data_IF_777892859783
#
_entry.id   IF_777892859783
#
_cell.length_a   1.000
_cell.length_b   1.000
_cell.length_c   1.000
_cell.angle_alpha   90.00
_cell.angle_beta   90.00
_cell.angle_gamma   90.00
#
_symmetry.space_group_name_H-M   'P 1'
#
loop_
_entity.id
_entity.type
_entity.pdbx_description
1 polymer ?
#
# COMPACT_ATOMS: atom_id res chain seq x y z
N UNK A 1 3.74 31.68 37.03
CA UNK A 1 4.01 30.43 36.54
C UNK A 1 3.51 29.50 35.28
N UNK A 2 4.09 29.98 34.19
CA UNK A 2 3.68 29.03 33.07
C UNK A 2 4.78 27.63 33.31
N UNK A 3 3.94 26.62 34.04
CA UNK A 3 4.57 25.10 34.23
C UNK A 3 4.80 24.69 32.86
N UNK A 4 5.81 24.78 31.93
CA UNK A 4 6.27 23.82 30.78
C UNK A 4 5.78 22.66 31.08
N UNK A 5 4.98 21.75 31.03
CA UNK A 5 4.94 20.48 31.05
C UNK A 5 6.08 19.73 30.08
N UNK A 6 7.12 19.43 30.77
CA UNK A 6 7.72 18.27 30.25
C UNK A 6 7.14 17.33 29.38
N UNK A 7 6.86 18.02 27.05
CA UNK A 7 6.07 16.79 26.82
C UNK A 7 6.58 15.24 26.99
N UNK A 8 5.54 14.37 27.36
CA UNK A 8 5.96 13.24 28.00
C UNK A 8 6.24 12.21 26.61
N UNK A 9 7.18 11.75 26.60
CA UNK A 9 7.62 11.00 25.54
C UNK A 9 6.36 10.07 24.96
N UNK A 10 6.13 10.54 23.66
CA UNK A 10 4.98 9.52 22.58
C UNK A 10 5.34 8.65 21.71
N UNK A 11 4.57 7.99 21.69
CA UNK A 11 4.67 6.51 21.07
C UNK A 11 3.40 6.60 19.88
N UNK A 12 4.09 6.50 18.49
CA UNK A 12 3.14 5.87 17.36
C UNK A 12 3.08 4.60 16.76
N UNK A 13 2.60 4.49 16.25
CA UNK A 13 2.99 3.31 15.27
C UNK A 13 1.95 3.67 14.60
N UNK A 14 2.49 3.03 13.16
CA UNK A 14 1.46 3.69 11.92
C UNK A 14 2.18 2.32 10.85
N UNK A 15 1.86 2.84 9.31
CA UNK A 15 2.57 2.67 7.99
C UNK A 15 3.04 3.34 7.36
N UNK A 16 4.35 3.34 6.33
CA UNK A 16 4.73 4.45 5.72
C UNK A 16 4.07 4.49 4.75
N UNK A 17 3.30 5.64 4.24
CA UNK A 17 2.64 5.82 3.13
C UNK A 17 3.59 6.53 1.69
N UNK A 18 4.53 6.90 2.23
CA UNK A 18 5.50 7.79 0.85
C UNK A 18 6.57 7.70 2.07
N UNK A 19 7.74 8.10 1.04
CA UNK A 19 9.08 8.25 1.15
C UNK A 19 9.75 9.00 0.22
N UNK A 20 10.36 10.10 0.66
CA UNK A 20 10.86 10.96 -0.64
C UNK A 20 12.20 11.75 -0.63
N UNK A 21 13.15 11.59 -1.45
CA UNK A 21 14.58 12.44 -1.23
C UNK A 21 14.51 13.44 -2.26
N UNK A 22 15.34 14.49 -1.47
CA UNK A 22 15.27 15.65 -1.83
C UNK A 22 16.67 16.10 -1.66
N UNK A 23 17.33 16.79 -2.75
CA UNK A 23 18.97 17.27 -2.49
C UNK A 23 18.42 19.01 -1.60
N UNK A 24 18.80 19.12 -0.77
CA UNK A 24 19.54 20.69 -0.08
C UNK A 24 20.33 21.13 -1.19
N UNK A 25 19.45 22.59 -1.41
CA UNK A 25 20.47 23.64 -2.26
C UNK A 25 21.61 24.26 -2.16
N UNK A 26 22.00 24.27 -0.78
CA UNK A 26 22.91 24.66 -0.33
C UNK A 26 24.30 24.46 -0.16
N UNK A 27 24.50 22.92 -0.44
CA UNK A 27 25.80 22.64 -0.73
C UNK A 27 25.88 21.34 -2.06
N UNK A 28 24.72 20.55 -2.17
CA UNK A 28 24.37 19.45 -3.63
C UNK A 28 25.05 18.50 -2.84
N UNK A 29 25.36 18.04 -1.29
CA UNK A 29 25.90 16.96 -0.67
C UNK A 29 24.75 16.14 -0.25
N UNK A 30 24.30 17.36 0.39
CA UNK A 30 23.19 16.72 1.85
C UNK A 30 21.75 16.44 1.01
N UNK A 31 21.38 15.35 1.38
CA UNK A 31 19.88 14.66 1.10
C UNK A 31 19.15 14.71 2.65
N UNK A 32 17.75 15.28 1.82
CA UNK A 32 17.23 15.49 3.18
C UNK A 32 16.24 14.28 2.83
N UNK A 33 16.10 13.55 4.02
CA UNK A 33 15.30 11.95 3.32
C UNK A 33 13.57 12.41 4.31
N UNK A 34 12.73 12.32 3.64
CA UNK A 34 11.74 12.19 4.60
C UNK A 34 10.62 11.06 4.53
N UNK A 35 9.85 10.35 5.40
CA UNK A 35 8.96 9.76 5.24
C UNK A 35 7.58 10.23 6.05
N UNK A 36 6.38 9.38 5.12
CA UNK A 36 5.22 10.10 5.80
C UNK A 36 4.61 8.96 6.17
N UNK A 37 4.03 8.92 7.69
CA UNK A 37 3.55 7.85 7.94
C UNK A 37 2.40 8.36 8.24
N UNK A 38 1.10 7.24 7.87
CA UNK A 38 -0.22 7.29 8.33
C UNK A 38 -0.30 6.05 9.97
N UNK A 39 -0.68 6.84 11.26
CA UNK A 39 -0.55 6.44 12.61
C UNK A 39 -2.09 5.75 12.73
N UNK A 40 -1.90 5.04 13.75
CA UNK A 40 -3.30 4.35 13.85
C UNK A 40 -4.11 5.50 15.01
N UNK A 41 -3.51 6.54 15.61
CA UNK A 41 -4.29 7.76 15.74
C UNK A 41 -5.23 8.03 14.77
N UNK A 42 -4.99 7.73 13.39
CA UNK A 42 -5.64 8.74 12.08
C UNK A 42 -4.95 9.89 11.91
N UNK A 43 -3.77 10.31 12.33
CA UNK A 43 -2.82 11.15 12.10
C UNK A 43 -1.62 11.03 11.06
N UNK A 44 -1.63 11.41 9.97
CA UNK A 44 -0.77 11.72 9.11
C UNK A 44 0.50 12.46 9.57
N UNK A 45 2.12 11.63 9.77
CA UNK A 45 3.05 12.14 10.18
C UNK A 45 4.19 12.37 9.64
N UNK A 46 4.92 13.76 9.05
CA UNK A 46 5.85 13.34 8.72
C UNK A 46 7.29 13.94 9.50
N UNK A 47 8.23 13.04 8.78
CA UNK A 47 9.39 12.87 9.75
C UNK A 47 10.36 12.40 8.60
N UNK A 48 11.43 13.75 9.33
CA UNK A 48 12.76 13.53 9.09
C UNK A 48 13.78 12.53 9.67
N UNK A 49 14.68 11.70 7.97
CA UNK A 49 15.09 10.42 8.40
C UNK A 49 16.68 10.19 7.99
N UNK A 50 17.56 9.58 9.00
CA UNK A 50 19.08 9.88 8.41
C UNK A 50 18.57 9.19 6.83
N UNK A 51 19.85 9.75 5.90
CA UNK A 51 19.66 9.70 4.35
C UNK A 51 20.47 7.61 4.56
N UNK A 52 21.10 7.68 5.43
CA UNK A 52 21.81 6.18 5.46
C UNK A 52 20.35 5.24 5.71
N UNK A 53 19.34 5.70 5.96
CA UNK A 53 18.20 4.68 6.61
C UNK A 53 17.13 4.65 5.28
N UNK A 54 16.12 3.66 5.30
CA UNK A 54 15.36 3.22 4.27
C UNK A 54 14.41 2.64 4.77
N UNK A 55 13.03 3.26 4.60
CA UNK A 55 11.68 2.92 5.10
C UNK A 55 10.99 2.63 3.62
N UNK A 56 10.76 1.69 3.18
CA UNK A 56 9.97 1.56 2.09
C UNK A 56 8.46 2.02 2.06
N UNK A 57 7.59 2.37 1.26
CA UNK A 57 6.28 2.26 1.58
C UNK A 57 5.72 0.98 1.69
N UNK A 58 4.47 0.90 2.60
CA UNK A 58 3.70 0.17 3.47
C UNK A 58 4.79 -0.63 4.51
N UNK A 59 6.00 -0.08 5.03
CA UNK A 59 6.44 -0.32 5.65
C UNK A 59 5.69 0.07 7.38
N UNK A 60 5.76 -1.12 8.55
CA UNK A 60 5.47 -0.99 9.60
C UNK A 60 6.85 0.12 10.14
N UNK A 61 6.35 0.92 11.42
CA UNK A 61 6.88 1.80 12.11
C UNK A 61 6.44 2.55 12.76
N UNK A 62 7.53 2.34 14.22
CA UNK A 62 7.28 3.42 15.43
C UNK A 62 7.83 4.71 15.40
N UNK A 63 7.35 5.80 15.54
CA UNK A 63 7.54 7.19 15.86
C UNK A 63 7.96 7.58 17.23
N UNK A 64 9.00 7.57 17.98
CA UNK A 64 9.27 8.13 18.92
C UNK A 64 9.74 9.61 19.28
N UNK A 65 8.75 10.22 19.94
CA UNK A 65 8.40 11.47 19.96
C UNK A 65 9.39 11.91 21.23
N UNK A 66 10.49 12.34 21.58
CA UNK A 66 11.21 12.89 22.28
C UNK A 66 11.28 14.60 22.56
N UNK A 67 11.70 15.01 23.42
CA UNK A 67 12.09 16.32 23.51
C UNK A 67 13.48 16.68 22.35
N UNK A 68 14.51 15.52 22.56
CA UNK A 68 15.22 15.87 21.40
C UNK A 68 14.83 15.69 20.40
N UNK A 69 13.34 15.17 19.59
CA UNK A 69 13.49 15.13 18.40
C UNK A 69 12.94 13.72 18.01
N UNK A 70 12.25 13.32 16.66
CA UNK A 70 11.50 12.32 16.72
C UNK A 70 12.57 11.18 16.31
N UNK A 71 12.58 9.99 16.49
CA UNK A 71 13.00 8.88 16.29
C UNK A 71 12.17 7.89 15.36
N UNK A 72 12.51 7.36 14.06
CA UNK A 72 11.82 6.40 13.62
C UNK A 72 12.16 4.89 13.51
N UNK A 73 11.41 4.14 13.92
CA UNK A 73 11.96 2.84 14.09
C UNK A 73 11.49 1.64 13.38
N UNK A 74 11.60 0.89 12.21
CA UNK A 74 11.10 -0.19 11.63
C UNK A 74 10.74 -1.26 12.25
N UNK A 75 9.48 -1.39 12.81
CA UNK A 75 8.92 -2.81 13.93
C UNK A 75 8.39 -4.24 12.98
N UNK A 76 9.07 -5.05 13.43
CA UNK A 76 8.34 -6.39 12.73
C UNK A 76 7.26 -6.73 13.70
N UNK A 77 6.48 -7.43 12.65
CA UNK A 77 4.80 -8.23 12.08
C UNK A 77 4.98 -8.73 13.56
N UNK A 78 3.82 -8.46 14.74
CA UNK A 78 3.47 -9.31 15.77
C UNK A 78 1.91 -9.37 15.17
N UNK A 79 1.51 -10.78 15.15
CA UNK A 79 0.49 -11.15 14.91
C UNK A 79 -0.51 -11.55 16.27
N UNK A 80 -2.17 -11.46 15.88
CA UNK A 80 -2.92 -12.59 16.25
C UNK A 80 -4.12 -12.70 15.95
N UNK A 81 -4.67 -13.99 16.12
CA UNK A 81 -6.08 -14.78 15.37
C UNK A 81 -6.98 -14.66 16.37
N UNK A 82 -8.06 -14.36 16.12
CA UNK A 82 -9.40 -14.70 16.47
C UNK A 82 -10.32 -13.95 15.70
N UNK A 83 -11.93 -14.19 16.74
CA UNK A 83 -13.14 -13.42 15.83
C UNK A 83 -13.54 -12.65 16.79
N UNK A 84 -13.22 -10.98 16.31
CA UNK A 84 -13.38 -9.96 16.82
C UNK A 84 -15.57 -9.79 17.06
N UNK A 85 -15.63 -10.23 18.76
CA UNK A 85 -17.09 -10.67 18.69
C UNK A 85 -18.21 -9.47 18.12
N UNK A 86 -19.43 -9.82 18.63
CA UNK A 86 -20.24 -8.72 17.87
C UNK A 86 -20.68 -7.35 18.29
N UNK A 87 -19.79 -7.19 19.64
CA UNK A 87 -20.19 -6.20 20.27
C UNK A 87 -18.40 -5.04 20.24
N UNK A 88 -17.83 -5.87 19.08
CA UNK A 88 -16.36 -5.49 19.03
C UNK A 88 -15.38 -4.79 20.57
N UNK A 89 -16.01 -5.52 21.01
CA UNK A 89 -14.89 -5.68 22.62
C UNK A 89 -14.11 -6.73 22.95
N UNK A 90 -13.95 -7.46 21.84
CA UNK A 90 -12.87 -8.76 21.94
C UNK A 90 -12.11 -8.55 20.97
N UNK A 91 -10.99 -9.37 20.56
CA UNK A 91 -10.87 -10.31 19.56
C UNK A 91 -10.49 -11.86 19.98
N UNK A 92 -10.56 -12.77 19.71
CA UNK A 92 -10.65 -14.39 20.64
C UNK A 92 -10.17 -14.14 21.98
N UNK A 93 -8.95 -13.97 22.57
CA UNK A 93 -9.07 -14.27 23.95
C UNK A 93 -8.74 -12.77 24.31
N UNK A 94 -8.76 -11.91 23.91
CA UNK A 94 -7.99 -10.35 23.86
C UNK A 94 -9.44 -9.64 24.25
N UNK A 95 -9.26 -8.99 25.21
CA UNK A 95 -10.41 -7.61 25.12
C UNK A 95 -9.82 -6.63 24.35
N UNK A 96 -9.98 -5.55 23.90
CA UNK A 96 -10.22 -4.24 23.44
C UNK A 96 -9.87 -3.40 23.99
N UNK A 97 -9.37 -2.32 24.15
CA UNK A 97 -9.70 -1.27 25.23
C UNK A 97 -10.80 -0.05 24.57
N UNK A 98 -11.23 0.41 25.43
CA UNK A 98 -12.63 1.79 25.11
C UNK A 98 -11.69 2.20 23.99
N UNK A 99 -10.46 2.91 24.08
CA UNK A 99 -10.02 3.66 23.29
C UNK A 99 -9.25 3.19 22.49
N UNK A 100 -9.22 1.77 22.00
CA UNK A 100 -8.83 1.34 20.39
C UNK A 100 -8.58 1.58 19.63
N UNK A 101 -7.21 2.31 19.42
CA UNK A 101 -6.72 2.69 18.07
C UNK A 101 -6.43 1.67 16.74
N UNK A 102 -7.44 1.15 15.74
CA UNK A 102 -7.71 0.48 14.66
C UNK A 102 -6.92 1.08 13.57
N UNK A 103 -6.00 0.81 12.70
CA UNK A 103 -5.86 0.98 11.19
C UNK A 103 -5.70 -0.13 10.35
N UNK A 104 -6.46 0.06 9.21
CA UNK A 104 -6.28 -1.19 8.34
C UNK A 104 -5.45 -0.56 7.29
N UNK A 105 -4.71 -1.43 6.88
CA UNK A 105 -3.38 -1.20 5.42
C UNK A 105 -2.76 -2.09 4.38
N UNK A 106 -2.28 -1.78 3.66
CA UNK A 106 -1.97 -2.29 2.47
C UNK A 106 -0.54 -2.54 2.56
N UNK A 107 -0.04 -3.33 1.60
CA UNK A 107 1.52 -3.53 1.09
C UNK A 107 1.70 -2.47 0.50
N UNK A 108 1.20 -1.48 -0.38
CA UNK A 108 1.00 -0.38 -0.97
C UNK A 108 0.79 0.85 0.20
N UNK A 109 1.14 0.94 0.95
CA UNK A 109 1.01 1.77 2.07
C UNK A 109 -0.34 3.17 2.01
N UNK A 110 -1.59 2.19 1.49
CA UNK A 110 -2.76 2.41 1.83
C UNK A 110 -2.80 2.98 3.21
N UNK A 111 -3.61 3.18 3.90
CA UNK A 111 -3.99 2.96 4.97
C UNK A 111 -5.36 4.51 5.58
N UNK A 112 -5.69 3.69 6.45
CA UNK A 112 -7.19 4.01 6.97
C UNK A 112 -7.55 4.11 8.71
N UNK A 113 -8.37 4.59 9.01
CA UNK A 113 -8.75 4.06 10.37
C UNK A 113 -10.17 3.47 10.25
N UNK A 114 -10.22 2.58 11.52
CA UNK A 114 -11.12 1.54 11.42
C UNK A 114 -12.26 1.71 12.60
N UNK A 115 -13.43 1.92 12.42
CA UNK A 115 -14.10 1.87 14.06
C UNK A 115 -14.23 0.16 14.62
N UNK A 116 -13.87 -0.05 15.52
CA UNK A 116 -14.15 -1.54 16.26
C UNK A 116 -15.54 -2.01 15.61
N UNK A 117 -16.43 -1.24 15.74
CA UNK A 117 -17.61 -1.63 15.17
C UNK A 117 -18.01 -2.56 13.47
N UNK A 118 -16.69 -1.76 12.72
CA UNK A 118 -17.13 -2.18 11.28
C UNK A 118 -16.45 -3.35 11.11
N UNK A 119 -15.97 -3.58 11.92
CA UNK A 119 -15.10 -5.16 12.07
C UNK A 119 -15.68 -6.00 12.55
N UNK A 120 -16.76 -5.90 13.81
CA UNK A 120 -17.91 -6.68 14.30
C UNK A 120 -17.48 -7.56 13.37
N UNK A 121 -17.83 -9.30 13.92
CA UNK A 121 -18.19 -10.87 14.11
C UNK A 121 -17.04 -10.73 12.71
N UNK A 122 -16.01 -10.36 12.60
CA UNK A 122 -15.03 -10.52 11.42
C UNK A 122 -14.22 -11.49 12.28
N UNK A 123 -13.77 -12.76 11.29
CA UNK A 123 -12.77 -13.76 11.57
C UNK A 123 -11.42 -13.15 11.13
N UNK A 124 -10.38 -12.89 12.12
CA UNK A 124 -8.83 -12.39 11.81
C UNK A 124 -8.28 -13.37 11.90
N UNK A 125 -7.63 -14.30 11.03
CA UNK A 125 -6.43 -14.81 11.30
C UNK A 125 -5.04 -14.20 11.39
N UNK A 126 -4.13 -15.08 11.42
CA UNK A 126 -2.34 -14.23 11.71
C UNK A 126 -2.34 -13.44 10.27
N UNK A 127 -2.45 -13.88 9.27
CA UNK A 127 -1.52 -12.77 7.91
C UNK A 127 -2.88 -11.10 8.09
N UNK A 128 -4.23 -11.62 8.67
CA UNK A 128 -5.27 -9.92 8.78
C UNK A 128 -4.68 -9.24 9.88
N UNK A 129 -3.61 -9.30 10.89
CA UNK A 129 -2.87 -8.31 11.73
C UNK A 129 -1.54 -8.44 11.38
N UNK A 130 -1.06 -7.29 10.84
CA UNK A 130 -0.22 -6.67 10.70
C UNK A 130 0.50 -6.85 12.35
N UNK A 131 0.19 -5.85 13.04
CA UNK A 131 0.71 -5.74 14.47
C UNK A 131 0.04 -5.15 15.35
N UNK A 132 -0.02 -5.26 16.54
CA UNK A 132 -0.51 -4.81 17.69
C UNK A 132 -0.17 -4.61 18.89
N UNK A 133 -0.73 -3.67 20.12
CA UNK A 133 -0.05 -3.35 21.32
C UNK A 133 -1.31 -3.95 22.36
N UNK A 134 -0.62 -3.68 24.14
CA UNK A 134 -1.12 -3.99 24.95
C UNK A 134 -1.47 -2.91 25.85
N UNK A 135 -2.29 -2.48 26.99
CA UNK A 135 -2.12 -1.42 27.31
C UNK A 135 -1.79 -2.01 28.76
N UNK A 136 -1.49 -1.50 29.80
CA UNK A 136 -1.15 -1.99 31.08
C UNK A 136 -2.12 -3.19 31.76
N UNK A 137 -3.58 -3.20 31.32
CA UNK A 137 -4.39 -3.89 31.29
C UNK A 137 -4.65 -5.02 30.71
N UNK A 138 -3.69 -5.45 29.78
CA UNK A 138 -3.68 -6.46 28.52
C UNK A 138 -4.82 -6.34 27.31
N UNK A 139 -4.74 -5.34 27.66
CA UNK A 139 -5.94 -4.98 26.34
C UNK A 139 -5.48 -4.79 24.97
N UNK A 140 -5.98 -5.15 24.16
CA UNK A 140 -5.65 -4.04 22.69
C UNK A 140 -5.62 -2.84 22.42
N UNK A 141 -4.86 -1.92 22.68
CA UNK A 141 -5.18 -0.64 22.63
C UNK A 141 -4.57 0.05 21.03
N UNK A 142 -3.69 -1.13 20.42
CA UNK A 142 -3.60 -0.46 19.21
C UNK A 142 -3.64 -1.84 18.29
N UNK A 143 -3.83 -1.66 17.06
CA UNK A 143 -5.04 -3.01 16.21
C UNK A 143 -4.17 -2.79 14.42
N UNK A 144 -3.02 -2.65 13.67
CA UNK A 144 -2.97 -2.57 12.32
C UNK A 144 -2.85 -4.19 11.88
N UNK A 145 -3.95 -3.71 10.96
CA UNK A 145 -4.53 -4.69 9.63
C UNK A 145 -4.17 -4.58 8.32
N UNK A 146 -4.66 -5.97 7.70
CA UNK A 146 -3.91 -5.82 6.21
C UNK A 146 -5.24 -6.28 5.44
N UNK A 147 -5.40 -5.33 4.85
CA UNK A 147 -6.29 -5.02 4.02
C UNK A 147 -7.79 -5.73 4.56
N UNK A 148 -8.07 -5.94 5.88
CA UNK A 148 -9.46 -6.51 6.24
C UNK A 148 -10.73 -6.56 5.83
N UNK A 149 -10.77 -4.90 5.61
CA UNK A 149 -12.05 -3.95 5.35
C UNK A 149 -12.13 -4.17 4.20
N UNK A 150 -11.57 -3.85 3.15
CA UNK A 150 -11.17 -3.58 1.75
C UNK A 150 -11.71 -2.38 1.22
N UNK A 151 -11.97 -1.05 1.99
CA UNK A 151 -12.35 -0.04 1.98
C UNK A 151 -11.49 1.05 1.64
N UNK A 152 -10.12 0.80 1.81
CA UNK A 152 -9.15 1.13 1.32
C UNK A 152 -8.83 1.33 -0.09
N UNK A 153 -9.37 0.52 -1.24
CA UNK A 153 -9.67 0.48 -2.24
C UNK A 153 -10.27 1.52 -2.89
N UNK A 154 -10.31 2.36 -3.89
CA UNK A 154 -11.43 3.22 -4.57
C UNK A 154 -11.47 2.62 -5.92
N UNK A 155 -12.62 1.76 -6.00
CA UNK A 155 -13.25 1.54 -7.14
C UNK A 155 -14.02 3.14 -7.86
N UNK A 156 -13.41 3.41 -9.12
CA UNK A 156 -14.10 4.08 -9.89
C UNK A 156 -14.55 4.18 -11.37
N UNK A 157 -15.43 4.07 -11.63
CA UNK A 157 -16.12 4.70 -13.46
C UNK A 157 -15.21 5.51 -13.62
N UNK A 158 -14.47 5.43 -14.81
CA UNK A 158 -13.92 6.90 -15.56
C UNK A 158 -15.48 7.34 -16.13
N UNK A 159 -16.07 8.03 -15.67
CA UNK A 159 -17.30 9.23 -15.74
C UNK A 159 -16.86 10.12 -17.11
N UNK A 160 -15.90 10.70 -16.58
CA UNK A 160 -15.39 12.26 -17.24
C UNK A 160 -13.82 12.19 -17.81
N UNK A 161 -13.60 12.01 -18.66
CA UNK A 161 -12.12 12.35 -18.98
C UNK A 161 -11.40 13.55 -19.08
N UNK A 162 -12.49 14.25 -18.80
CA UNK A 162 -12.02 16.37 -19.17
C UNK A 162 -11.65 16.31 -17.78
N UNK A 163 -11.90 15.64 -16.80
CA UNK A 163 -11.00 15.92 -15.23
C UNK A 163 -9.69 14.89 -15.06
N UNK A 164 -9.08 14.64 -15.99
CA UNK A 164 -8.14 13.82 -15.83
C UNK A 164 -6.95 14.93 -16.42
N UNK A 165 -5.93 15.44 -16.03
CA UNK A 165 -5.06 15.99 -16.30
C UNK A 165 -4.38 15.77 -18.14
N UNK A 166 -4.79 14.68 -18.85
CA UNK A 166 -4.96 14.15 -19.84
C UNK A 166 -5.83 14.74 -21.09
N UNK A 167 -5.13 15.54 -22.18
CA UNK A 167 -5.87 15.57 -23.13
C UNK A 167 -6.27 14.73 -23.56
N UNK A 168 -7.49 14.67 -24.94
CA UNK A 168 -8.39 13.93 -24.76
C UNK A 168 -6.97 13.25 -26.38
N UNK A 169 -6.18 13.39 -26.63
CA UNK A 169 -5.05 13.04 -27.83
C UNK A 169 -4.17 11.85 -27.20
N UNK A 170 -3.83 12.18 -25.50
CA UNK A 170 -3.23 11.71 -24.84
C UNK A 170 -4.15 10.11 -24.57
N UNK A 171 -4.85 10.22 -24.27
CA UNK A 171 -6.16 9.44 -23.46
C UNK A 171 -6.89 8.48 -24.45
N UNK A 172 -6.66 8.70 -25.85
CA UNK A 172 -7.14 8.24 -27.28
C UNK A 172 -5.70 7.23 -27.42
N UNK A 173 -4.77 7.89 -26.96
CA UNK A 173 -3.71 6.95 -27.77
C UNK A 173 -3.43 5.96 -26.67
N UNK A 174 -3.88 6.03 -25.64
CA UNK A 174 -3.94 4.79 -24.18
C UNK A 174 -4.42 3.70 -24.18
N UNK A 175 -5.72 4.43 -24.65
CA UNK A 175 -6.88 3.41 -24.93
C UNK A 175 -6.37 2.74 -25.90
N UNK A 176 -6.00 3.26 -27.46
CA UNK A 176 -5.91 2.49 -28.78
C UNK A 176 -4.69 1.63 -28.21
N UNK A 177 -3.66 1.77 -27.27
CA UNK A 177 -2.52 0.98 -27.19
C UNK A 177 -2.86 -0.36 -26.49
N UNK A 178 -4.10 -0.41 -25.38
CA UNK A 178 -4.66 -1.09 -24.55
C UNK A 178 -5.46 -2.20 -25.09
N UNK A 179 -6.40 -1.49 -26.20
CA UNK A 179 -6.80 -2.28 -27.18
C UNK A 179 -6.10 -3.30 -28.41
N UNK A 180 -4.98 -2.67 -28.59
CA UNK A 180 -3.97 -3.08 -29.41
C UNK A 180 -3.22 -4.50 -28.75
N UNK A 181 -3.55 -4.61 -27.19
CA UNK A 181 -2.97 -5.21 -26.57
C UNK A 181 -1.51 -5.68 -26.21
N UNK A 182 -1.02 -3.93 -26.71
CA UNK A 182 0.00 -3.88 -26.09
C UNK A 182 0.38 -3.22 -24.56
N UNK A 183 1.00 -4.27 -23.86
CA UNK A 183 1.47 -4.39 -22.59
C UNK A 183 2.54 -2.80 -22.69
N UNK A 184 2.31 -1.49 -22.62
CA UNK A 184 2.60 -0.59 -22.11
C UNK A 184 3.18 -0.34 -20.61
N UNK A 185 4.14 -0.62 -19.72
CA UNK A 185 4.46 -0.07 -18.60
C UNK A 185 5.03 1.11 -19.08
N UNK A 186 3.80 1.69 -18.72
CA UNK A 186 4.33 3.30 -17.89
C UNK A 186 5.41 4.22 -19.33
N UNK A 187 5.86 3.79 -20.48
CA UNK A 187 6.77 4.44 -21.61
C UNK A 187 5.54 5.07 -22.73
N UNK A 188 5.77 6.18 -23.12
CA UNK A 188 5.09 6.84 -24.31
C UNK A 188 5.61 6.47 -25.61
N UNK A 189 4.63 4.56 -25.89
CA UNK A 189 5.33 4.57 -27.23
C UNK A 189 5.06 5.27 -28.35
N UNK A 190 5.71 6.03 -29.12
CA UNK A 190 5.51 6.65 -30.22
C UNK A 190 5.25 5.41 -30.86
N UNK A 191 3.82 5.32 -31.66
CA UNK A 191 3.72 4.56 -32.61
C UNK A 191 3.85 5.07 -33.88
N UNK A 192 4.79 4.46 -34.42
CA UNK A 192 5.63 4.63 -35.71
C UNK A 192 4.43 4.43 -36.56
N UNK A 193 3.68 4.99 -37.26
CA UNK A 193 2.87 4.73 -38.54
C UNK A 193 3.10 4.38 -39.98
N UNK A 194 4.11 2.72 -39.95
CA UNK A 194 4.79 3.05 -41.51
C UNK A 194 3.59 2.43 -42.22
N UNK A 195 3.24 3.46 -43.10
CA UNK A 195 2.80 3.32 -44.41
C UNK A 195 3.54 2.35 -46.00
N UNK A 196 2.99 1.49 -45.40
CA UNK A 196 3.69 0.50 -46.42
C UNK A 196 2.84 0.18 -47.12
N UNK A 197 2.82 0.81 -48.93
CA UNK A 197 2.61 0.36 -50.06
C UNK A 197 2.69 -0.77 -50.23
N UNK A 198 1.78 -1.50 -50.78
CA UNK A 198 1.26 -2.70 -50.99
C UNK A 198 1.62 -2.68 -52.84
N UNK A 199 3.11 -3.40 -53.14
CA UNK A 199 2.84 -3.51 -54.54
C UNK A 199 2.91 -5.00 -54.67
N UNK A 200 2.52 -5.52 -55.38
CA UNK A 200 2.05 -7.40 -55.42
C UNK A 200 3.29 -8.13 -56.69
N UNK A 201 3.55 -9.29 -55.61
CA UNK A 201 4.33 -10.36 -56.41
C UNK A 201 3.67 -11.86 -56.06
N UNK A 202 3.01 -12.67 -57.07
CA UNK A 202 2.61 -13.80 -57.40
C UNK A 202 3.37 -14.59 -56.71
N UNK A 203 3.21 -16.30 -56.42
CA UNK A 203 3.73 -17.36 -56.34
C UNK A 203 4.24 -17.93 -55.58
N UNK A 204 4.04 -19.46 -55.24
CA UNK A 204 4.58 -20.10 -54.59
C UNK A 204 4.28 -21.11 -53.58
N UNK A 205 3.73 -22.27 -53.84
CA UNK A 205 3.60 -23.60 -53.42
C UNK A 205 3.98 -23.75 -51.78
N UNK A 206 3.52 -24.31 -51.10
CA UNK A 206 3.39 -25.88 -50.98
C UNK A 206 3.98 -26.19 -49.33
N UNK A 207 3.23 -27.17 -48.16
CA UNK A 207 3.63 -28.14 -47.72
C UNK A 207 3.09 -27.98 -46.37
N UNK A 208 1.68 -28.47 -45.57
CA UNK A 208 1.37 -29.06 -44.37
C UNK A 208 2.59 -29.92 -44.09
N UNK A 209 2.50 -29.94 -42.53
CA UNK A 209 2.52 -30.66 -42.04
C UNK A 209 2.31 -30.46 -40.29
N UNK A 210 1.15 -30.96 -39.62
CA UNK A 210 0.22 -31.36 -38.64
C UNK A 210 1.18 -32.28 -37.35
N UNK A 211 1.18 -31.49 -36.55
CA UNK A 211 1.82 -32.56 -35.45
C UNK A 211 0.95 -32.26 -34.13
N UNK A 212 -0.31 -33.37 -34.02
CA UNK A 212 -0.76 -33.53 -33.09
C UNK A 212 0.31 -34.17 -31.54
N UNK A 213 0.29 -33.39 -30.33
CA UNK A 213 1.04 -34.32 -29.44
C UNK A 213 -0.54 -34.52 -28.65
N UNK A 214 -0.45 -35.79 -27.97
CA UNK A 214 -1.36 -36.45 -27.13
C UNK A 214 -1.24 -36.11 -25.71
N UNK A 215 -1.59 -35.49 -25.00
CA UNK A 215 -1.39 -35.86 -23.88
C UNK A 215 -1.97 -37.23 -22.76
N UNK A 216 -1.14 -37.73 -22.30
CA UNK A 216 -1.89 -39.02 -21.86
C UNK A 216 -1.53 -39.19 -19.92
N UNK A 217 -2.66 -38.67 -19.20
CA UNK A 217 -2.15 -39.16 -17.84
C UNK A 217 -1.47 -40.38 -17.36
N UNK A 218 -1.38 -40.12 -16.09
CA UNK A 218 -1.27 -41.24 -15.23
C UNK A 218 -1.15 -40.95 -13.39
N UNK A 219 -1.98 -41.76 -13.41
CA UNK A 219 -2.27 -41.60 -11.93
C UNK A 219 -1.27 -42.51 -10.85
N UNK A 220 -2.05 -42.38 -9.58
CA UNK A 220 -1.74 -43.12 -8.27
C UNK A 220 -0.20 -43.25 -7.73
N UNK A 221 0.03 -43.43 -6.79
CA UNK A 221 0.59 -43.80 -5.78
C UNK A 221 0.78 -42.95 -4.48
#
# INVERSE_FOLDING_TARGET
>A
DVTTGEEADSVFYGVVQTATRSLVEDNGADVLQKISVMCTDGITRTVNIDKSLNYPTGWLVEINVTPEGEQVTAIESKSVSGTINDTATALGDYALADDVQILDTTSEGLAGTVRPSRIAGTKLNALAVRYYTLNEQGQIDRLILNDVTGDLWKYGVLDDVKNLAMNYSDLKSLVTSIAAGDSTSGTTTTTGTTTGAATGGTDGSGSTSDTTTTATGATAG
#
